data_IF_760227821661
#
_entry.id   IF_760227821661
#
_cell.length_a   1.000
_cell.length_b   1.000
_cell.length_c   1.000
_cell.angle_alpha   90.00
_cell.angle_beta   90.00
_cell.angle_gamma   90.00
#
_symmetry.space_group_name_H-M   'P 1'
#
loop_
_entity.id
_entity.type
_entity.pdbx_description
1 polymer ?
#
# COMPACT_ATOMS: atom_id res chain seq x y z
N UNK A 1 -12.25 -4.37 9.49
CA UNK A 1 -12.77 -3.91 8.55
C UNK A 1 -13.64 -5.23 7.98
N UNK A 2 -14.29 -5.81 7.06
CA UNK A 2 -14.80 -7.16 6.39
C UNK A 2 -14.95 -7.60 4.98
N UNK A 3 -13.77 -7.76 4.31
CA UNK A 3 -13.44 -8.03 2.66
C UNK A 3 -14.62 -9.63 2.88
N UNK A 4 -15.14 -8.97 1.08
CA UNK A 4 -16.34 -10.22 1.03
C UNK A 4 -15.08 -11.06 -0.50
N UNK A 5 -14.13 -10.01 -1.12
CA UNK A 5 -13.56 -10.74 -1.86
C UNK A 5 -12.32 -10.47 -1.87
N UNK A 6 -11.18 -11.03 -3.24
CA UNK A 6 -10.33 -10.43 -3.25
C UNK A 6 -10.11 -9.31 -3.85
N UNK A 7 -11.08 -9.18 -5.09
CA UNK A 7 -10.82 -7.76 -5.52
C UNK A 7 -11.58 -6.58 -4.85
N UNK A 8 -12.17 -7.32 -3.82
CA UNK A 8 -12.30 -6.15 -2.63
C UNK A 8 -11.04 -5.56 -1.96
N UNK A 9 -10.64 -6.48 -1.74
CA UNK A 9 -9.13 -6.11 -0.79
C UNK A 9 -8.62 -5.66 -2.30
N UNK A 10 -8.09 -5.65 -3.04
CA UNK A 10 -7.48 -5.51 -4.08
C UNK A 10 -7.68 -3.80 -4.46
N UNK A 11 -9.16 -3.42 -4.66
CA UNK A 11 -9.82 -2.29 -4.88
C UNK A 11 -9.60 -1.15 -3.64
N UNK A 12 -9.45 -2.20 -2.33
CA UNK A 12 -8.87 -0.97 -1.10
C UNK A 12 -7.68 -0.75 -1.07
N UNK A 13 -6.93 -1.51 -1.58
CA UNK A 13 -5.50 -1.22 -1.52
C UNK A 13 -5.20 -0.33 -2.37
N UNK A 14 -5.80 0.04 -4.02
CA UNK A 14 -5.71 0.98 -4.72
C UNK A 14 -5.92 2.35 -4.21
N UNK A 15 -7.49 2.07 -3.43
CA UNK A 15 -7.46 3.49 -3.02
C UNK A 15 -6.46 3.81 -1.76
N UNK A 16 -5.79 3.15 -0.86
CA UNK A 16 -4.93 3.18 -0.27
C UNK A 16 -3.82 4.18 -0.63
N UNK A 17 -3.28 3.24 -1.69
CA UNK A 17 -2.40 4.20 -2.50
C UNK A 17 -2.83 5.28 -3.12
N UNK A 18 -3.12 5.39 -3.15
CA UNK A 18 -4.34 6.98 -3.87
C UNK A 18 -4.21 8.33 -2.50
N UNK A 19 -4.81 7.55 -1.89
CA UNK A 19 -4.69 7.97 -0.59
C UNK A 19 -2.92 8.70 -0.15
N UNK A 20 -2.19 7.39 -0.23
CA UNK A 20 -0.77 7.94 0.40
C UNK A 20 -0.15 8.52 -0.59
N UNK A 21 -0.40 8.53 -2.55
CA UNK A 21 0.10 9.65 -2.94
C UNK A 21 0.04 11.08 -2.54
N UNK A 22 -1.24 11.60 -2.06
CA UNK A 22 -1.98 12.75 -2.24
C UNK A 22 -1.32 13.23 -0.98
N UNK A 23 -1.36 12.48 0.61
CA UNK A 23 -0.69 12.37 1.73
C UNK A 23 1.11 12.73 1.70
N UNK A 24 1.63 11.97 0.78
CA UNK A 24 2.94 12.26 0.55
C UNK A 24 3.51 13.44 0.07
N UNK A 25 2.62 13.87 -1.04
CA UNK A 25 2.57 14.73 -2.34
C UNK A 25 2.26 16.34 -1.16
N UNK A 26 1.09 16.06 -0.41
CA UNK A 26 1.13 17.30 0.70
C UNK A 26 1.75 17.81 1.52
N UNK A 27 2.96 16.82 2.20
CA UNK A 27 3.70 16.63 3.26
C UNK A 27 4.73 17.47 2.75
N UNK A 28 5.26 16.66 1.19
CA UNK A 28 6.57 17.51 0.54
C UNK A 28 6.26 19.19 0.04
N UNK A 29 4.70 19.47 0.48
CA UNK A 29 4.89 21.12 -0.09
C UNK A 29 5.15 21.93 1.28
N UNK A 30 4.51 21.18 2.37
CA UNK A 30 4.33 21.53 3.68
C UNK A 30 5.97 21.35 4.25
N UNK A 31 6.82 20.68 3.88
CA UNK A 31 8.25 20.58 4.30
C UNK A 31 9.70 21.63 3.62
N UNK A 32 9.60 22.50 5.31
CA UNK A 32 11.13 23.10 4.66
C UNK A 32 12.37 22.99 4.14
N UNK A 33 12.65 21.92 4.53
CA UNK A 33 13.88 21.30 4.46
C UNK A 33 13.81 20.23 3.03
N UNK A 34 14.57 20.78 2.09
CA UNK A 34 14.92 20.19 0.82
C UNK A 34 15.11 18.36 0.83
N UNK A 35 15.78 18.40 1.67
CA UNK A 35 16.05 16.60 1.54
C UNK A 35 14.81 15.79 2.06
N UNK A 36 14.18 16.21 2.67
CA UNK A 36 13.05 15.37 3.74
C UNK A 36 11.67 16.14 2.61
N UNK A 37 11.75 17.17 1.72
CA UNK A 37 11.05 17.26 0.66
C UNK A 37 11.13 16.10 -0.40
N UNK A 38 12.57 16.18 -1.06
CA UNK A 38 12.53 15.09 -1.55
C UNK A 38 12.38 14.13 -1.28
N UNK A 39 12.15 13.12 0.09
CA UNK A 39 12.10 12.28 0.43
C UNK A 39 10.72 11.88 0.24
N UNK A 40 9.81 12.76 0.81
CA UNK A 40 8.33 12.55 0.39
C UNK A 40 7.74 12.39 -0.71
N UNK A 41 8.20 12.94 -1.88
CA UNK A 41 8.19 12.87 -3.08
C UNK A 41 8.47 11.31 -3.94
N UNK A 42 9.45 11.30 -3.48
CA UNK A 42 10.16 9.97 -3.65
C UNK A 42 9.22 8.75 -3.59
N UNK A 43 8.97 8.35 -2.07
CA UNK A 43 7.49 8.16 -1.51
C UNK A 43 6.02 8.15 -2.58
N UNK A 44 5.44 9.41 -2.65
CA UNK A 44 4.24 9.30 -3.76
C UNK A 44 4.97 8.71 -4.80
N UNK A 45 6.31 9.16 -5.33
CA UNK A 45 6.59 8.54 -6.57
C UNK A 45 6.50 6.52 -6.69
N UNK A 46 6.82 6.21 -5.65
CA UNK A 46 6.83 4.79 -5.22
C UNK A 46 5.14 4.24 -4.93
N UNK A 47 4.31 5.32 -4.27
CA UNK A 47 3.41 4.70 -4.15
C UNK A 47 2.28 4.82 -5.91
N UNK A 48 2.81 5.51 -6.55
CA UNK A 48 2.34 5.34 -7.67
C UNK A 48 2.97 3.81 -8.19
N UNK A 49 3.65 3.74 -8.21
CA UNK A 49 3.90 2.29 -9.06
C UNK A 49 3.50 1.00 -8.52
N UNK A 50 2.76 1.21 -7.06
CA UNK A 50 2.56 0.52 -6.41
C UNK A 50 0.80 0.43 -6.50
N UNK A 51 0.25 1.66 -6.97
CA UNK A 51 -1.19 1.87 -7.53
C UNK A 51 -0.88 1.17 -8.79
N UNK A 52 -0.15 1.58 -9.72
CA UNK A 52 -0.02 0.55 -11.06
C UNK A 52 -0.08 -0.49 -10.86
N UNK A 53 0.56 -0.91 -9.57
CA UNK A 53 0.59 -2.93 -10.11
C UNK A 53 0.00 -3.68 -9.34
N UNK A 54 -1.06 -2.76 -8.59
CA UNK A 54 -2.28 -3.40 -8.05
C UNK A 54 -3.56 -3.57 -9.17
N UNK A 55 -3.70 -2.12 -10.58
CA UNK A 55 -4.53 -2.12 -11.19
C UNK A 55 -4.01 -2.99 -12.13
N UNK A 56 -2.99 -3.86 -12.53
CA UNK A 56 -2.86 -4.38 -13.45
C UNK A 56 -2.49 -5.70 -12.73
N UNK A 57 -3.14 -6.04 -11.76
CA UNK A 57 -3.24 -7.17 -10.97
C UNK A 57 -4.65 -8.17 -11.19
N UNK A 58 -3.68 -9.30 -11.92
CA UNK A 58 -5.16 -10.25 -11.81
C UNK A 58 -5.32 -11.07 -10.36
N UNK A 59 -7.07 -11.02 -9.96
CA UNK A 59 -7.32 -11.77 -8.66
C UNK A 59 -6.56 -13.19 -8.63
N UNK A 60 -7.40 -13.95 -9.54
CA UNK A 60 -6.87 -15.18 -10.25
C UNK A 60 -5.40 -15.62 -9.93
N UNK A 61 -4.20 -14.84 -10.13
CA UNK A 61 -2.85 -15.34 -10.12
C UNK A 61 -2.47 -15.11 -8.41
N UNK A 62 -3.40 -14.20 -7.74
CA UNK A 62 -3.46 -14.26 -6.18
C UNK A 62 -4.32 -15.61 -5.46
N UNK A 63 -5.29 -16.50 -5.77
CA UNK A 63 -6.10 -17.16 -5.66
C UNK A 63 -5.18 -18.33 -5.33
N UNK A 64 -4.61 -18.51 -6.37
CA UNK A 64 -3.53 -19.78 -6.45
C UNK A 64 -2.46 -19.92 -5.82
N UNK A 65 -1.97 -19.04 -4.69
CA UNK A 65 -1.26 -18.97 -3.73
C UNK A 65 -1.26 -19.76 -2.38
N UNK A 66 -0.42 -20.68 -2.26
CA UNK A 66 -0.13 -21.84 -1.27
C UNK A 66 0.88 -21.24 -0.42
N UNK A 67 0.41 -20.45 0.67
CA UNK A 67 2.28 -20.53 1.90
C UNK A 67 2.35 -21.73 2.18
N UNK A 68 3.94 -21.29 1.69
CA UNK A 68 4.50 -22.89 2.68
C UNK A 68 4.22 -22.59 4.00
N UNK A 69 4.70 -23.86 4.34
CA UNK A 69 5.09 -24.02 6.17
C UNK A 69 6.06 -23.12 6.41
N UNK A 70 5.71 -21.73 6.89
CA UNK A 70 6.60 -21.10 7.19
C UNK A 70 6.63 -20.60 8.64
N UNK A 71 7.10 -20.88 9.83
CA UNK A 71 6.85 -20.26 11.10
C UNK A 71 5.72 -18.76 10.83
N UNK A 72 5.04 -19.00 11.95
CA UNK A 72 4.01 -17.55 11.50
C UNK A 72 4.66 -16.13 12.32
N UNK A 73 5.02 -15.35 12.50
CA UNK A 73 6.08 -14.26 12.73
C UNK A 73 5.11 -13.67 14.06
N UNK A 74 3.59 -13.63 13.40
CA UNK A 74 2.30 -12.39 14.88
C UNK A 74 2.72 -11.60 14.26
N UNK A 75 3.69 -10.57 13.41
CA UNK A 75 3.39 -9.59 13.11
C UNK A 75 2.56 -8.85 13.05
N UNK A 76 0.87 -9.07 12.46
CA UNK A 76 -0.02 -8.46 11.69
C UNK A 76 -0.46 -8.60 13.27
N UNK A 77 -0.49 -9.40 14.85
CA UNK A 77 -1.02 -9.24 15.58
C UNK A 77 -0.67 -7.72 16.63
N UNK A 78 0.66 -7.08 16.36
CA UNK A 78 0.89 -5.38 16.81
C UNK A 78 0.57 -4.55 16.08
N UNK A 79 -0.26 -4.91 15.06
CA UNK A 79 -0.64 -3.66 14.07
C UNK A 79 -2.02 -3.14 15.43
N UNK A 80 -2.06 -1.91 15.77
CA UNK A 80 -2.86 -1.29 16.42
C UNK A 80 -4.02 -0.67 15.59
N UNK A 81 -5.48 -1.29 15.90
CA UNK A 81 -6.16 -0.81 15.42
C UNK A 81 -6.32 0.81 15.38
N UNK A 82 -6.35 1.34 14.02
CA UNK A 82 -6.93 2.65 13.56
C UNK A 82 -8.45 2.91 13.13
#
# INVERSE_FOLDING_TARGET
>A
MSFKSIEDIIKYAIEKEAEAVKFYTEAGKQEKYSAARKTFESFADEEKKHKVMLENLDPKNVAGFKPAGIADLKRSDYMVDI
#
